data_IF_118203121441
#
_entry.id   IF_118203121441
#
_cell.length_a   1.000
_cell.length_b   1.000
_cell.length_c   1.000
_cell.angle_alpha   90.00
_cell.angle_beta   90.00
_cell.angle_gamma   90.00
#
_symmetry.space_group_name_H-M   'P 1'
#
loop_
_entity.id
_entity.type
_entity.pdbx_description
1 polymer ?
#
# COMPACT_ATOMS: atom_id res chain seq x y z
N UNK A 1 -1.35 -18.29 -7.29
CA UNK A 1 0.05 -18.70 -6.72
C UNK A 1 0.43 -16.98 -6.19
N UNK A 2 1.15 -17.21 -4.76
CA UNK A 2 1.29 -14.85 -4.38
C UNK A 2 2.83 -15.41 -4.14
N UNK A 3 3.38 -14.77 -4.86
CA UNK A 3 5.28 -14.86 -4.65
C UNK A 3 5.36 -13.91 -3.36
N UNK A 4 5.94 -14.25 -2.62
CA UNK A 4 6.61 -13.40 -1.37
C UNK A 4 8.13 -13.13 -1.35
N UNK A 5 8.59 -12.23 -0.99
CA UNK A 5 9.84 -11.92 -0.88
C UNK A 5 10.33 -12.00 0.76
N UNK A 6 11.51 -12.64 1.53
CA UNK A 6 12.19 -12.08 2.49
C UNK A 6 13.48 -11.73 1.93
N UNK A 7 14.36 -10.82 3.19
CA UNK A 7 15.50 -10.74 3.20
C UNK A 7 16.06 -11.23 3.76
N UNK A 8 16.49 -12.28 3.24
CA UNK A 8 17.50 -13.68 3.86
C UNK A 8 18.76 -13.21 4.85
N UNK A 9 19.34 -12.14 4.78
CA UNK A 9 19.89 -11.72 5.81
C UNK A 9 19.49 -11.10 7.20
N UNK A 10 18.40 -10.31 7.34
CA UNK A 10 17.33 -9.92 8.07
C UNK A 10 16.74 -11.12 8.61
N UNK A 11 16.08 -11.67 7.98
CA UNK A 11 15.33 -12.97 8.51
C UNK A 11 16.15 -14.40 9.31
N UNK A 12 17.06 -13.99 8.67
CA UNK A 12 17.95 -15.57 9.08
C UNK A 12 18.87 -15.41 10.31
N UNK A 13 19.18 -13.84 10.33
CA UNK A 13 20.14 -13.00 11.61
C UNK A 13 19.38 -13.26 12.59
N UNK A 14 17.99 -13.25 12.82
CA UNK A 14 17.12 -13.27 13.67
C UNK A 14 16.68 -14.62 14.22
N UNK A 15 15.90 -14.86 12.77
CA UNK A 15 15.47 -16.89 13.38
C UNK A 15 16.75 -17.58 13.96
N UNK A 16 17.82 -17.31 13.63
CA UNK A 16 18.96 -17.93 14.08
C UNK A 16 18.48 -17.73 15.76
N UNK A 17 18.24 -16.97 16.07
CA UNK A 17 18.26 -16.68 17.47
C UNK A 17 16.98 -17.11 18.26
N UNK A 18 15.92 -17.83 17.35
CA UNK A 18 14.85 -18.60 17.82
C UNK A 18 14.40 -20.04 17.58
N UNK A 19 15.91 -20.51 17.33
CA UNK A 19 15.78 -21.91 17.22
C UNK A 19 15.17 -22.75 17.68
N UNK A 20 15.06 -22.81 19.07
CA UNK A 20 14.35 -23.09 20.36
C UNK A 20 14.41 -22.26 21.30
N UNK A 21 12.57 -22.60 21.99
CA UNK A 21 12.39 -21.52 23.02
C UNK A 21 13.39 -21.01 24.11
N UNK A 22 14.15 -19.91 24.26
CA UNK A 22 14.40 -19.32 25.48
C UNK A 22 14.31 -19.82 27.02
N UNK A 23 12.99 -19.80 27.08
CA UNK A 23 12.56 -20.06 28.20
C UNK A 23 11.97 -21.89 28.93
N UNK A 24 11.57 -22.44 28.06
CA UNK A 24 10.96 -23.64 28.30
C UNK A 24 11.94 -24.71 27.27
N UNK A 25 12.52 -24.34 26.28
CA UNK A 25 13.44 -25.36 25.66
C UNK A 25 12.27 -25.59 24.37
N UNK A 26 11.14 -25.50 24.19
CA UNK A 26 10.34 -26.13 23.87
C UNK A 26 10.54 -25.77 22.35
N UNK A 27 9.21 -26.58 21.29
CA UNK A 27 9.18 -26.37 20.16
C UNK A 27 8.71 -24.80 19.30
N UNK A 28 9.49 -24.45 18.33
CA UNK A 28 8.63 -23.12 18.31
C UNK A 28 8.03 -23.44 16.81
N UNK A 29 6.86 -22.82 16.55
CA UNK A 29 6.22 -22.71 14.94
C UNK A 29 6.53 -21.32 14.46
N UNK A 30 6.61 -21.71 13.22
CA UNK A 30 6.52 -20.15 12.45
C UNK A 30 5.12 -20.05 11.63
N UNK A 31 4.65 -18.78 11.44
CA UNK A 31 3.07 -18.71 10.70
C UNK A 31 3.62 -17.18 9.99
N UNK A 32 3.44 -17.18 8.42
CA UNK A 32 2.95 -15.62 8.18
C UNK A 32 1.72 -14.97 8.51
N UNK A 33 1.44 -13.84 8.27
CA UNK A 33 0.76 -13.23 8.91
C UNK A 33 1.15 -11.49 8.49
N UNK A 34 -0.26 -10.38 8.39
CA UNK A 34 0.32 -9.00 8.33
C UNK A 34 0.63 -8.73 6.48
N UNK A 35 -0.12 -9.48 6.21
CA UNK A 35 0.33 -9.20 4.34
C UNK A 35 0.43 -7.97 3.73
N UNK A 36 1.10 -7.18 3.20
CA UNK A 36 1.05 -6.01 2.85
C UNK A 36 2.10 -6.03 1.28
N UNK A 37 1.46 -6.38 0.44
CA UNK A 37 2.70 -6.33 -1.27
C UNK A 37 2.82 -7.46 -1.23
N UNK A 38 4.24 -7.52 -1.05
CA UNK A 38 5.11 -8.51 -1.31
C UNK A 38 5.81 -8.84 0.24
N UNK A 39 5.91 -7.74 1.10
CA UNK A 39 6.03 -7.74 1.84
C UNK A 39 4.95 -8.34 3.23
N UNK A 40 5.97 -9.40 4.29
CA UNK A 40 4.66 -9.96 5.77
C UNK A 40 5.24 -9.86 6.44
N UNK A 41 4.79 -10.06 7.95
CA UNK A 41 5.59 -10.37 8.71
C UNK A 41 5.45 -11.97 9.72
N UNK A 42 6.83 -12.79 9.94
CA UNK A 42 7.12 -14.03 10.02
C UNK A 42 6.40 -14.31 11.88
N UNK A 43 5.68 -14.94 11.84
CA UNK A 43 4.98 -14.89 13.83
C UNK A 43 5.88 -15.93 13.77
N UNK A 44 6.85 -16.07 14.74
CA UNK A 44 7.35 -16.81 15.71
C UNK A 44 6.90 -17.31 17.12
N UNK A 45 6.40 -18.55 17.06
CA UNK A 45 5.83 -18.88 18.78
C UNK A 45 6.12 -20.01 19.20
N UNK A 46 6.77 -20.10 20.38
CA UNK A 46 6.59 -21.48 21.17
C UNK A 46 5.37 -21.85 21.77
N UNK A 47 5.24 -23.20 21.53
CA UNK A 47 3.55 -24.23 21.62
C UNK A 47 3.05 -24.14 23.20
N UNK A 48 4.08 -23.78 23.98
CA UNK A 48 4.32 -24.00 25.53
C UNK A 48 4.30 -22.48 25.89
N UNK A 49 5.09 -21.56 25.83
CA UNK A 49 5.07 -19.68 26.20
C UNK A 49 3.87 -19.26 25.46
N UNK A 50 3.58 -19.10 24.38
CA UNK A 50 2.20 -18.92 23.73
C UNK A 50 2.47 -17.03 22.98
N UNK A 51 3.61 -16.84 23.70
CA UNK A 51 3.89 -15.52 23.65
C UNK A 51 4.31 -15.09 22.00
N UNK A 52 4.28 -14.24 20.77
CA UNK A 52 4.35 -14.48 19.76
C UNK A 52 5.30 -13.36 19.82
N UNK A 53 6.50 -13.89 19.01
CA UNK A 53 7.16 -12.38 18.10
C UNK A 53 6.92 -12.27 16.80
N UNK A 54 7.36 -11.25 16.05
CA UNK A 54 6.99 -10.80 14.86
C UNK A 54 8.72 -10.23 14.24
N UNK A 55 8.49 -10.96 12.93
CA UNK A 55 9.82 -10.66 12.63
C UNK A 55 9.11 -10.33 11.19
N UNK A 56 9.65 -8.90 10.74
CA UNK A 56 9.61 -8.43 9.42
C UNK A 56 10.07 -9.08 8.18
N UNK A 57 9.48 -9.37 6.59
CA UNK A 57 10.53 -10.40 5.95
C UNK A 57 11.16 -9.28 5.26
N UNK A 58 11.19 -8.00 5.23
CA UNK A 58 12.46 -6.90 4.85
C UNK A 58 12.45 -5.78 5.60
N UNK A 59 13.33 -4.93 5.82
CA UNK A 59 13.10 -3.97 6.35
C UNK A 59 12.00 -2.80 6.42
N UNK A 60 11.71 -2.11 6.89
CA UNK A 60 10.49 -1.38 7.07
C UNK A 60 10.90 0.32 6.93
N UNK A 61 10.20 1.00 5.40
CA UNK A 61 10.84 1.99 5.66
C UNK A 61 9.54 2.89 5.96
N UNK A 62 9.59 3.93 6.80
CA UNK A 62 8.53 3.98 7.44
C UNK A 62 7.15 3.26 7.99
N UNK A 63 5.88 3.32 7.06
CA UNK A 63 4.62 1.97 6.61
C UNK A 63 4.52 0.93 5.87
N UNK A 64 5.90 0.66 5.15
CA UNK A 64 5.60 -0.25 4.37
C UNK A 64 7.06 -0.81 3.65
N UNK A 65 7.01 -2.02 3.94
CA UNK A 65 7.78 -2.83 3.18
C UNK A 65 9.04 -2.28 2.66
N UNK A 66 10.58 -2.38 2.73
CA UNK A 66 11.59 -2.68 1.24
C UNK A 66 11.34 -3.13 0.40
N UNK A 67 11.20 -4.00 -0.10
CA UNK A 67 10.81 -4.85 -1.15
C UNK A 67 9.09 -4.32 -1.76
N UNK A 68 8.06 -4.01 -0.77
CA UNK A 68 7.24 -2.87 -1.50
C UNK A 68 7.83 -1.80 -2.33
N UNK A 69 8.50 -1.06 -2.42
CA UNK A 69 9.04 0.55 -3.01
C UNK A 69 10.05 -0.36 -4.18
N UNK A 70 11.04 -1.46 -3.53
CA UNK A 70 11.66 -2.08 -4.80
C UNK A 70 11.44 -2.49 -5.72
N UNK A 71 9.97 -3.06 -6.18
CA UNK A 71 8.97 -4.20 -6.50
C UNK A 71 7.97 -3.33 -7.11
N UNK A 72 7.49 -2.15 -6.12
CA UNK A 72 6.30 -1.61 -6.76
C UNK A 72 7.18 -0.22 -7.58
N UNK A 73 7.94 -0.17 -7.96
CA UNK A 73 8.43 1.04 -8.65
C UNK A 73 8.83 0.45 -10.14
N UNK A 74 8.74 -0.79 -10.41
CA UNK A 74 8.51 -1.21 -11.74
C UNK A 74 9.80 -2.01 -12.15
N UNK A 75 9.48 -2.19 -13.41
CA UNK A 75 10.46 -2.76 -14.21
C UNK A 75 11.71 -2.35 -14.30
N UNK A 76 11.86 -1.21 -13.75
CA UNK A 76 13.21 -0.65 -13.82
C UNK A 76 13.64 -1.20 -12.50
N UNK A 77 13.06 -1.66 -11.37
CA UNK A 77 14.05 -2.05 -10.13
C UNK A 77 13.94 -3.73 -10.74
N UNK A 78 13.00 -4.15 -11.75
CA UNK A 78 13.82 -5.64 -11.71
C UNK A 78 15.28 -5.72 -12.22
N UNK A 79 15.10 -4.66 -13.46
CA UNK A 79 16.70 -4.45 -14.13
C UNK A 79 17.65 -4.22 -13.12
N UNK A 80 17.57 -3.20 -12.21
CA UNK A 80 18.57 -3.06 -11.18
C UNK A 80 18.89 -4.22 -10.47
N UNK A 81 17.64 -5.20 -10.16
CA UNK A 81 18.40 -6.68 -9.24
C UNK A 81 18.53 -7.17 -10.00
N UNK A 82 18.53 -7.27 -11.31
CA UNK A 82 19.29 -8.29 -12.25
C UNK A 82 20.76 -7.82 -12.59
N UNK A 83 21.11 -6.49 -12.44
CA UNK A 83 22.32 -6.18 -12.22
C UNK A 83 23.14 -6.29 -11.06
N UNK A 84 22.64 -6.25 -10.00
CA UNK A 84 23.20 -6.53 -8.56
C UNK A 84 23.60 -8.25 -8.88
N UNK A 85 23.05 -9.03 -9.04
CA UNK A 85 22.48 -9.84 -9.01
C UNK A 85 23.65 -10.37 -10.16
N UNK A 86 24.14 -9.49 -10.62
CA UNK A 86 25.22 -9.77 -12.05
C UNK A 86 24.95 -10.56 -13.24
N UNK A 87 23.90 -10.35 -13.70
CA UNK A 87 23.00 -10.99 -14.50
C UNK A 87 22.97 -9.70 -15.39
N UNK A 88 23.57 -9.82 -16.24
CA UNK A 88 23.90 -8.86 -17.71
C UNK A 88 22.56 -8.68 -18.50
N UNK A 89 22.19 -7.81 -18.61
CA UNK A 89 21.20 -7.46 -19.78
C UNK A 89 21.36 -6.19 -20.92
N UNK A 90 20.81 -6.95 -21.90
CA UNK A 90 20.94 -6.05 -22.83
C UNK A 90 20.09 -4.86 -23.19
N UNK A 91 20.38 -3.79 -24.46
CA UNK A 91 19.99 -2.48 -24.48
C UNK A 91 18.59 -2.77 -24.56
N UNK A 92 18.15 -3.80 -25.48
CA UNK A 92 16.96 -4.06 -25.87
C UNK A 92 15.56 -3.87 -24.77
N UNK A 93 16.28 -4.87 -23.63
CA UNK A 93 15.40 -5.28 -22.52
C UNK A 93 15.24 -3.69 -21.60
N UNK A 94 16.38 -2.92 -21.68
CA UNK A 94 16.32 -1.53 -20.66
C UNK A 94 14.94 -0.84 -21.95
N UNK A 95 15.38 -0.72 -23.27
CA UNK A 95 14.57 -0.01 -23.56
C UNK A 95 13.07 -0.22 -23.48
N UNK A 96 12.41 -1.63 -23.66
CA UNK A 96 11.44 -2.29 -23.08
C UNK A 96 10.84 -2.04 -21.94
N UNK A 97 11.88 -1.84 -20.90
CA UNK A 97 11.15 -1.28 -19.65
C UNK A 97 11.31 0.08 -19.35
N UNK A 98 12.26 0.76 -20.08
CA UNK A 98 11.72 2.39 -20.11
C UNK A 98 10.69 2.57 -21.09
N UNK A 99 9.95 2.14 -22.09
CA UNK A 99 8.89 2.23 -22.65
C UNK A 99 7.39 1.82 -21.77
N UNK A 100 7.71 0.46 -20.99
CA UNK A 100 6.82 0.15 -20.13
C UNK A 100 6.69 1.06 -19.13
N UNK A 101 7.21 1.21 -18.42
CA UNK A 101 7.17 1.73 -17.37
C UNK A 101 6.56 3.25 -17.59
N UNK A 102 7.24 4.12 -18.18
CA UNK A 102 6.24 4.98 -19.25
C UNK A 102 5.23 5.39 -19.33
N UNK A 103 4.75 3.88 -19.70
CA UNK A 103 3.21 3.39 -19.92
C UNK A 103 2.39 3.12 -18.99
N UNK A 104 2.96 2.71 -17.42
CA UNK A 104 2.53 2.90 -16.52
C UNK A 104 2.68 3.78 -15.66
N UNK A 105 2.95 4.39 -15.66
CA UNK A 105 3.42 6.08 -15.19
C UNK A 105 2.12 6.59 -15.65
N UNK A 106 1.89 6.90 -17.10
CA UNK A 106 1.15 7.64 -17.66
C UNK A 106 -0.50 7.28 -17.38
N UNK A 107 -0.69 5.68 -17.76
CA UNK A 107 -2.10 5.49 -16.87
C UNK A 107 -2.45 5.60 -15.59
N UNK A 108 -1.74 5.93 -14.63
CA UNK A 108 -1.57 6.07 -13.23
C UNK A 108 -1.51 7.51 -12.81
N UNK A 109 -1.08 8.65 -14.00
CA UNK A 109 -1.25 9.76 -13.79
C UNK A 109 -3.01 10.41 -14.41
N UNK A 110 -3.22 9.57 -15.84
CA UNK A 110 -4.81 9.45 -16.22
C UNK A 110 -5.54 9.43 -15.11
N UNK A 111 -5.55 8.13 -14.62
CA UNK A 111 -6.51 7.94 -13.08
C UNK A 111 -6.62 8.92 -12.65
N UNK A 112 -5.29 9.39 -11.82
CA UNK A 112 -5.19 10.57 -10.71
C UNK A 112 -5.56 11.81 -11.28
N UNK A 113 -5.82 11.78 -12.23
CA UNK A 113 -6.42 13.09 -13.04
C UNK A 113 -7.99 12.84 -13.10
N UNK A 114 -8.24 11.75 -13.56
CA UNK A 114 -9.63 11.58 -13.41
C UNK A 114 -10.11 11.73 -11.93
N UNK A 115 -9.69 10.75 -11.17
CA UNK A 115 -10.16 10.84 -9.55
C UNK A 115 -10.52 12.47 -8.54
N UNK A 116 -9.18 13.23 -9.54
CA UNK A 116 -9.28 14.29 -8.48
C UNK A 116 -10.82 15.05 -9.30
N UNK A 117 -10.59 15.39 -10.80
CA UNK A 117 -11.86 15.81 -10.96
C UNK A 117 -12.99 15.51 -10.63
N UNK A 118 -13.45 13.89 -10.73
CA UNK A 118 -14.70 13.66 -9.47
C UNK A 118 -14.85 13.84 -8.25
N UNK A 119 -13.21 13.56 -7.64
CA UNK A 119 -13.40 14.28 -6.49
C UNK A 119 -14.07 15.67 -6.40
N UNK A 120 -13.37 17.01 -7.08
CA UNK A 120 -13.64 17.94 -7.22
C UNK A 120 -15.28 18.36 -7.46
N UNK A 121 -15.61 17.44 -8.40
CA UNK A 121 -17.69 17.93 -8.98
C UNK A 121 -18.23 17.35 -7.53
N UNK A 122 -18.16 16.13 -6.70
CA UNK A 122 -18.45 15.62 -5.67
C UNK A 122 -18.43 16.95 -4.39
N UNK A 123 -17.15 17.29 -4.46
CA UNK A 123 -17.42 18.28 -3.47
C UNK A 123 -18.07 19.77 -3.83
N UNK A 124 -18.68 19.91 -5.09
CA UNK A 124 -18.86 21.06 -5.87
C UNK A 124 -20.61 20.51 -5.86
N UNK A 125 -20.75 18.90 -5.69
CA UNK A 125 -22.37 18.84 -5.90
C UNK A 125 -22.83 18.87 -3.81
N UNK A 126 -22.48 18.19 -2.80
CA UNK A 126 -22.19 18.27 -1.67
C UNK A 126 -22.31 19.78 -0.83
N UNK A 127 -21.53 20.93 -1.66
CA UNK A 127 -21.87 22.43 -1.01
C UNK A 127 -23.12 23.06 -1.64
N UNK A 128 -23.14 22.40 -2.68
CA UNK A 128 -24.71 23.18 -3.75
C UNK A 128 -25.71 22.11 -3.08
N UNK A 129 -25.68 21.44 -2.51
CA UNK A 129 -26.86 20.39 -2.08
C UNK A 129 -27.33 21.16 -0.62
N UNK A 130 -25.98 21.26 0.40
CA UNK A 130 -26.27 22.21 1.59
C UNK A 130 -26.48 22.98 1.47
N UNK A 131 -26.43 24.17 0.38
CA UNK A 131 -26.69 25.33 0.13
C UNK A 131 -28.41 25.29 -0.24
N UNK A 132 -28.60 24.24 -1.04
CA UNK A 132 -30.01 24.17 -1.39
C UNK A 132 -30.84 23.91 -0.40
N UNK A 133 -30.71 22.59 0.53
CA UNK A 133 -31.68 22.49 1.82
C UNK A 133 -31.29 23.94 2.54
N UNK A 134 -30.43 24.76 2.99
CA UNK A 134 -30.45 25.60 3.71
C UNK A 134 -31.22 26.85 3.49
N UNK A 135 -31.52 26.95 1.90
CA UNK A 135 -32.61 27.53 1.35
C UNK A 135 -34.13 27.14 1.41
N UNK A 136 -34.17 26.18 0.95
CA UNK A 136 -35.48 25.92 1.39
C UNK A 136 -36.00 25.69 2.59
N UNK A 137 -35.21 25.08 3.77
CA UNK A 137 -35.23 25.72 4.87
C UNK A 137 -36.26 27.49 5.21
N UNK A 138 -35.03 28.16 4.46
CA UNK A 138 -34.93 29.52 4.97
C UNK A 138 -36.45 30.12 3.65
N UNK A 139 -36.95 29.27 3.03
CA UNK A 139 -38.10 29.87 1.93
C UNK A 139 -39.28 28.92 2.51
N UNK A 140 -39.17 27.82 3.52
CA UNK A 140 -40.63 27.29 4.18
C UNK A 140 -40.34 28.43 5.87
N UNK A 141 -39.76 29.31 6.05
CA UNK A 141 -40.04 30.29 6.92
C UNK A 141 -40.03 31.68 6.50
N UNK A 142 -40.36 31.96 4.76
CA UNK A 142 -40.44 33.06 4.02
C UNK A 142 -42.40 32.65 3.11
N UNK A 143 -42.95 31.93 3.97
CA UNK A 143 -44.15 31.72 3.31
C UNK A 143 -44.95 32.58 2.25
N UNK A 144 -45.58 32.79 1.70
CA UNK A 144 -46.59 33.33 1.05
C UNK A 144 -47.36 33.83 1.59
N UNK A 145 -47.40 35.17 1.92
CA UNK A 145 -48.34 36.67 2.41
C UNK A 145 -47.39 37.66 2.67
N UNK A 146 -47.08 38.63 1.57
CA UNK A 146 -47.37 39.87 1.82
C UNK A 146 -48.05 40.25 0.56
N UNK A 147 -49.39 40.50 0.39
CA UNK A 147 -49.66 41.19 -0.97
C UNK A 147 -49.48 42.82 -0.93
N UNK A 148 -48.67 43.46 -1.14
CA UNK A 148 -48.41 44.92 -1.36
C UNK A 148 -49.58 45.57 -2.59
N UNK A 149 -50.63 45.19 -2.56
CA UNK A 149 -52.02 46.01 -2.75
C UNK A 149 -52.07 46.99 -1.82
N UNK A 150 -51.68 48.42 -1.69
CA UNK A 150 -52.17 49.77 -1.42
C UNK A 150 -53.52 50.56 -1.97
#
# INVERSE_FOLDING_TARGET
KHYRIIDFLLVFSVISTFVKCSKCDGKIQFKSCRKEGFGFNIQVKCEHCKMPVYIPSSEKIGRMYEVNYSFNEGYIALLAFLEEMKISVGPSAHEYVKTFDESRILKAEEKAALQRKEARILRRMEQKDALDLANAAGTLLYGAGIDDSM
#
